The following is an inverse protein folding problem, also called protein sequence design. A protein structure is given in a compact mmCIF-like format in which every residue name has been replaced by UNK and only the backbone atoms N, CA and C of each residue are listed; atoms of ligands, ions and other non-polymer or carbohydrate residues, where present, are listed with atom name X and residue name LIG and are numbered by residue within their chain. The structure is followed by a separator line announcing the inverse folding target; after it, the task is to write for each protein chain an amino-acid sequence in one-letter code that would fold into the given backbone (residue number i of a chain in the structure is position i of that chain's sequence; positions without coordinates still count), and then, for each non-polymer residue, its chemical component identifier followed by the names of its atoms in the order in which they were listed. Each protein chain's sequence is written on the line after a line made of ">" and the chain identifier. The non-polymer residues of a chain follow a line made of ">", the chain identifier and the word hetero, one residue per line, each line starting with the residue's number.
data_IF_076106551819
#
_entry.id   IF_076106551819
#
_cell.length_a   1.000
_cell.length_b   1.000
_cell.length_c   1.000
_cell.angle_alpha   90.00
_cell.angle_beta   90.00
_cell.angle_gamma   90.00
#
_symmetry.space_group_name_H-M   'P 1'
#
loop_
_entity.id
_entity.type
_entity.pdbx_description
1 polymer ?
#
# COMPACT_ATOMS: atom_id res chain seq x y z
N UNK A 1 46.42 11.59 -16.84
CA UNK A 1 45.86 10.42 -17.25
C UNK A 1 44.51 10.35 -16.78
N UNK A 2 43.40 10.75 -17.86
CA UNK A 2 41.90 10.85 -17.14
C UNK A 2 41.25 9.16 -17.58
N UNK A 3 41.10 8.35 -17.29
CA UNK A 3 40.83 6.89 -17.37
C UNK A 3 39.27 7.09 -17.80
N UNK A 4 38.72 7.23 -19.14
CA UNK A 4 37.56 6.73 -19.51
C UNK A 4 36.94 5.62 -18.95
N UNK A 5 35.89 5.49 -18.27
CA UNK A 5 35.12 4.45 -18.02
C UNK A 5 34.15 4.41 -19.27
N UNK A 6 34.24 3.09 -19.97
CA UNK A 6 33.34 2.64 -21.14
C UNK A 6 32.33 2.18 -20.50
N UNK A 7 31.19 2.68 -20.61
CA UNK A 7 29.42 2.12 -20.24
C UNK A 7 29.76 1.04 -20.97
N UNK A 8 29.44 -0.17 -20.93
CA UNK A 8 28.65 -0.87 -21.90
C UNK A 8 27.28 -1.01 -21.99
N UNK A 9 26.99 0.04 -23.00
CA UNK A 9 25.32 -0.13 -23.16
C UNK A 9 25.12 -1.55 -24.25
N UNK A 10 24.72 -2.44 -23.75
CA UNK A 10 23.53 -4.25 -23.93
C UNK A 10 22.99 -3.29 -25.18
N UNK A 11 22.94 -3.36 -26.32
CA UNK A 11 21.70 -3.43 -27.12
C UNK A 11 21.46 -4.53 -27.55
N UNK A 12 20.60 -5.12 -26.69
CA UNK A 12 20.06 -6.81 -27.45
C UNK A 12 19.03 -5.30 -28.70
N UNK A 13 19.81 -5.86 -29.95
CA UNK A 13 19.49 -5.79 -31.02
C UNK A 13 18.41 -7.45 -31.46
N UNK A 14 17.05 -6.74 -30.84
CA UNK A 14 16.25 -7.85 -31.66
C UNK A 14 15.97 -7.51 -32.88
N UNK A 15 16.66 -9.12 -33.73
CA UNK A 15 16.33 -9.42 -35.10
C UNK A 15 15.31 -9.26 -36.11
N UNK A 16 14.45 -7.60 -36.07
CA UNK A 16 13.62 -7.17 -36.91
C UNK A 16 13.99 -8.20 -38.16
N UNK A 17 13.31 -9.44 -38.70
CA UNK A 17 12.74 -9.79 -39.83
C UNK A 17 11.82 -8.58 -40.54
N UNK A 18 12.37 -8.29 -41.45
CA UNK A 18 12.04 -6.84 -42.09
C UNK A 18 10.37 -7.35 -42.29
N UNK A 19 9.15 -7.74 -41.61
CA UNK A 19 8.32 -8.04 -42.22
C UNK A 19 7.36 -6.46 -43.43
N UNK A 20 7.19 -6.72 -44.52
CA UNK A 20 6.52 -5.59 -45.07
C UNK A 20 4.90 -5.65 -44.60
N UNK A 21 5.40 -4.75 -43.11
CA UNK A 21 3.20 -4.71 -42.31
C UNK A 21 3.55 -3.87 -41.83
N UNK A 22 2.65 -3.34 -40.63
CA UNK A 22 2.39 -2.98 -39.38
C UNK A 22 2.71 -2.93 -38.27
N UNK A 23 3.63 -2.34 -37.73
CA UNK A 23 4.14 -3.01 -36.21
C UNK A 23 3.52 -2.25 -35.20
N UNK A 24 2.65 -2.85 -34.31
CA UNK A 24 2.66 -1.65 -32.80
C UNK A 24 3.14 -2.53 -31.53
N UNK A 25 3.65 -1.48 -31.11
CA UNK A 25 4.55 -2.10 -29.49
C UNK A 25 4.01 -1.39 -28.03
N UNK A 26 3.32 -1.48 -27.78
CA UNK A 26 3.07 -1.44 -25.90
C UNK A 26 4.52 -1.38 -25.59
N UNK A 27 4.47 -0.08 -24.62
CA UNK A 27 5.97 0.55 -24.04
C UNK A 27 5.49 1.10 -22.59
N UNK A 28 6.70 1.17 -22.19
CA UNK A 28 6.34 1.29 -20.51
C UNK A 28 5.28 2.19 -19.97
N UNK A 29 4.25 2.10 -19.34
CA UNK A 29 4.10 3.60 -18.80
C UNK A 29 4.60 4.86 -18.10
N UNK A 30 4.31 5.75 -17.78
CA UNK A 30 5.20 6.91 -17.40
C UNK A 30 3.56 7.96 -16.67
N UNK A 31 4.66 9.23 -16.05
CA UNK A 31 3.93 10.20 -14.92
C UNK A 31 2.50 9.29 -14.23
N UNK A 32 2.95 7.53 -13.89
CA UNK A 32 1.81 7.46 -13.09
C UNK A 32 1.73 8.27 -11.65
N UNK A 33 0.04 8.45 -11.42
CA UNK A 33 0.04 9.41 -9.67
C UNK A 33 -0.84 8.19 -9.06
N UNK A 34 -1.46 8.65 -8.25
CA UNK A 34 -2.59 7.55 -7.63
C UNK A 34 -3.83 7.37 -8.47
N UNK A 35 -4.26 8.10 -9.01
CA UNK A 35 -5.44 7.85 -9.63
C UNK A 35 -5.15 8.14 -11.50
N UNK A 36 -4.18 8.41 -12.43
CA UNK A 36 -3.79 8.63 -13.72
C UNK A 36 -2.42 8.14 -13.95
N UNK A 37 -2.47 7.80 -15.44
CA UNK A 37 -1.38 7.38 -15.96
C UNK A 37 -1.34 8.07 -17.38
N UNK A 38 0.21 7.71 -17.90
CA UNK A 38 0.23 8.00 -19.23
C UNK A 38 0.49 6.13 -19.52
N UNK A 39 0.19 5.96 -20.86
CA UNK A 39 0.05 4.37 -21.57
C UNK A 39 0.75 4.85 -22.74
N UNK A 40 1.87 4.01 -22.86
CA UNK A 40 2.96 4.77 -24.01
C UNK A 40 3.00 3.51 -25.36
N UNK A 41 2.79 3.60 -26.41
CA UNK A 41 3.18 2.57 -27.39
C UNK A 41 4.01 3.95 -28.78
N UNK A 42 4.49 2.62 -29.27
CA UNK A 42 5.17 3.21 -30.46
C UNK A 42 4.97 2.10 -31.97
N UNK A 43 4.18 3.31 -32.68
CA UNK A 43 3.62 3.02 -34.23
C UNK A 43 4.59 2.59 -35.02
N UNK A 44 4.67 1.76 -36.31
CA UNK A 44 5.50 1.42 -37.33
C UNK A 44 4.75 0.90 -37.90
N UNK A 45 4.64 1.83 -39.56
CA UNK A 45 4.05 0.80 -40.72
C UNK A 45 4.86 1.31 -42.13
N UNK A 46 5.00 0.86 -42.83
CA UNK A 46 5.29 1.12 -44.36
C UNK A 46 4.11 0.93 -45.27
N UNK A 47 3.08 0.55 -44.61
CA UNK A 47 1.46 0.86 -45.56
C UNK A 47 0.60 1.24 -44.74
N UNK A 48 0.52 2.28 -43.28
CA UNK A 48 0.10 2.93 -42.73
C UNK A 48 -1.25 2.18 -41.62
N UNK A 49 -1.12 3.55 -40.86
CA UNK A 49 -1.71 2.99 -39.66
C UNK A 49 -3.52 3.51 -39.55
N UNK A 50 -4.32 2.48 -39.23
CA UNK A 50 -5.65 2.81 -38.23
C UNK A 50 -5.92 2.36 -37.31
N UNK A 51 -6.91 2.78 -36.42
CA UNK A 51 -7.46 2.51 -35.16
C UNK A 51 -6.55 2.21 -33.50
N UNK A 52 -5.48 3.22 -33.88
CA UNK A 52 -4.96 2.69 -32.80
C UNK A 52 -5.34 3.06 -31.27
N UNK A 53 -5.16 2.19 -30.41
CA UNK A 53 -6.05 2.52 -29.14
C UNK A 53 -5.43 1.40 -28.41
N UNK A 54 -5.16 1.69 -27.37
CA UNK A 54 -4.46 1.24 -25.96
C UNK A 54 -5.89 0.28 -24.90
N UNK A 55 -5.90 -0.47 -24.73
CA UNK A 55 -6.81 -1.65 -23.82
C UNK A 55 -6.42 -1.83 -22.46
N UNK A 56 -6.83 -1.36 -21.58
CA UNK A 56 -6.52 -1.15 -19.92
C UNK A 56 -7.18 -1.70 -19.18
N UNK A 57 -6.59 -2.26 -18.27
CA UNK A 57 -7.94 -2.50 -16.70
C UNK A 57 -7.18 -3.47 -16.05
N UNK A 58 -7.91 -4.36 -14.80
CA UNK A 58 -7.15 -5.28 -13.79
C UNK A 58 -6.93 -6.03 -13.70
N UNK A 59 -6.90 -6.65 -15.21
CA UNK A 59 -6.68 -8.04 -15.83
C UNK A 59 -6.42 -7.57 -16.99
N UNK A 60 -5.72 -9.02 -17.55
CA UNK A 60 -5.95 -9.43 -19.04
C UNK A 60 -6.71 -9.49 -19.90
N UNK A 61 -8.10 -9.04 -19.35
CA UNK A 61 -9.36 -8.85 -20.00
C UNK A 61 -9.54 -7.33 -20.40
N UNK A 62 -8.87 -6.44 -19.61
CA UNK A 62 -8.37 -5.05 -19.95
C UNK A 62 -10.41 -4.77 -19.75
N UNK A 63 -10.81 -4.67 -20.18
CA UNK A 63 -12.68 -3.91 -20.22
C UNK A 63 -12.33 -2.23 -20.56
N UNK A 64 -11.52 -1.40 -20.76
CA UNK A 64 -11.49 -0.17 -21.04
C UNK A 64 -10.46 0.15 -22.29
N UNK A 65 -10.80 1.07 -22.91
CA UNK A 65 -10.15 1.11 -24.18
C UNK A 65 -9.68 3.06 -24.42
N UNK A 66 -8.66 3.53 -25.13
CA UNK A 66 -8.26 4.54 -24.87
C UNK A 66 -7.45 5.31 -26.38
N UNK A 67 -8.00 6.04 -27.10
CA UNK A 67 -7.15 6.33 -28.15
C UNK A 67 -6.12 6.96 -27.30
N UNK A 68 -4.76 6.74 -28.80
CA UNK A 68 -3.79 7.62 -28.63
C UNK A 68 -3.37 8.60 -29.46
N UNK A 69 -2.78 9.55 -29.04
CA UNK A 69 -2.54 10.73 -29.49
C UNK A 69 -1.05 11.25 -29.65
N UNK A 70 -0.28 11.49 -30.70
CA UNK A 70 -0.83 11.70 -31.73
C UNK A 70 -1.22 9.98 -32.75
N UNK A 71 -2.49 10.25 -33.21
CA UNK A 71 -2.95 9.16 -33.86
C UNK A 71 -2.12 9.27 -35.61
N UNK A 72 -2.15 8.00 -36.22
CA UNK A 72 -1.64 7.55 -37.35
C UNK A 72 -0.08 8.08 -37.81
N UNK A 73 0.57 8.19 -36.74
CA UNK A 73 2.54 8.57 -36.59
C UNK A 73 2.85 7.39 -37.04
N UNK A 74 4.09 7.43 -37.55
CA UNK A 74 4.95 6.57 -37.42
C UNK A 74 6.02 6.92 -36.26
N UNK A 75 6.06 6.29 -34.93
CA UNK A 75 6.45 6.81 -33.66
C UNK A 75 5.84 7.17 -32.15
N UNK A 76 6.35 7.57 -31.30
CA UNK A 76 5.63 7.56 -30.21
C UNK A 76 4.46 8.06 -29.87
N UNK A 77 3.74 7.25 -29.42
CA UNK A 77 2.08 7.76 -29.07
C UNK A 77 1.83 7.53 -27.60
N UNK A 78 0.96 8.18 -27.13
CA UNK A 78 0.27 7.95 -25.99
C UNK A 78 -0.85 8.31 -25.76
N UNK A 79 -1.73 8.08 -24.72
CA UNK A 79 -3.11 8.39 -23.71
C UNK A 79 -2.37 8.27 -22.68
N UNK A 80 -3.54 9.47 -21.86
CA UNK A 80 -3.65 9.36 -20.38
C UNK A 80 -5.02 9.43 -20.10
N UNK A 81 -5.06 8.25 -19.46
CA UNK A 81 -6.09 7.45 -18.34
C UNK A 81 -6.09 8.13 -16.67
N UNK A 82 -7.49 8.35 -16.33
CA UNK A 82 -7.77 8.66 -15.14
C UNK A 82 -9.01 8.08 -14.24
N UNK A 83 -9.42 8.04 -13.41
CA UNK A 83 -10.19 7.49 -12.49
C UNK A 83 -9.91 6.08 -12.12
N UNK A 84 -8.39 6.32 -12.00
CA UNK A 84 -7.66 4.65 -11.61
C UNK A 84 -7.51 4.47 -10.18
N UNK A 85 -7.77 3.29 -9.59
CA UNK A 85 -8.01 2.81 -7.78
C UNK A 85 -6.14 3.18 -7.79
N UNK A 86 -6.03 3.49 -6.61
CA UNK A 86 -4.87 3.96 -6.12
C UNK A 86 -4.13 2.86 -5.40
N UNK A 87 -3.08 2.24 -5.32
CA UNK A 87 -2.48 1.36 -5.08
C UNK A 87 -2.33 -0.19 -5.87
N UNK A 88 -3.25 -0.10 -7.26
CA UNK A 88 -3.60 -0.81 -8.35
C UNK A 88 -3.06 -1.36 -9.22
N UNK A 89 -2.77 -2.43 -9.30
CA UNK A 89 -2.00 -3.20 -10.56
C UNK A 89 -2.94 -2.86 -12.41
N UNK A 90 -2.53 -2.94 -12.83
CA UNK A 90 -3.60 -2.66 -14.54
C UNK A 90 -2.65 -3.17 -15.38
N UNK A 91 -2.92 -3.96 -16.28
CA UNK A 91 -2.69 -4.58 -17.59
C UNK A 91 -2.83 -3.40 -18.40
N UNK A 92 -2.36 -3.15 -19.77
CA UNK A 92 -2.86 -2.59 -20.66
C UNK A 92 -1.90 -3.00 -21.93
N UNK A 93 -2.04 -2.92 -23.21
CA UNK A 93 -2.14 -3.18 -24.64
C UNK A 93 -2.00 -2.25 -25.75
N UNK A 94 -0.68 -1.47 -26.46
CA UNK A 94 -1.31 -1.15 -27.33
C UNK A 94 -1.50 -1.67 -28.60
N UNK A 95 -2.26 -1.42 -29.47
CA UNK A 95 -3.08 -2.47 -30.65
C UNK A 95 -3.67 -1.18 -31.62
N UNK A 96 -3.60 -1.88 -33.08
CA UNK A 96 -4.72 -1.23 -34.26
C UNK A 96 -4.86 -2.16 -34.96
N UNK A 97 -6.03 -0.79 -35.65
CA UNK A 97 -6.06 -2.03 -37.25
C UNK A 97 -5.33 -2.10 -38.23
N UNK A 98 -4.50 -3.46 -38.64
CA UNK A 98 -4.00 -3.35 -40.10
C UNK A 98 -4.82 -2.75 -41.29
N UNK A 99 -4.11 -2.09 -42.14
CA UNK A 99 -4.88 -1.42 -43.36
C UNK A 99 -4.02 -2.94 -44.79
N UNK A 100 -5.09 -3.07 -45.18
CA UNK A 100 -5.03 -4.31 -46.29
C UNK A 100 -3.74 -4.01 -46.47
N UNK A 101 -2.44 -5.42 -46.93
CA UNK A 101 -3.07 -6.69 -46.15
C UNK A 101 -2.72 -6.86 -44.49
N UNK A 102 -3.87 -7.74 -44.10
CA UNK A 102 -4.11 -7.25 -43.21
C UNK A 102 -2.72 -8.86 -41.88
N UNK A 103 -1.84 -8.09 -42.15
CA UNK A 103 -0.89 -8.98 -40.74
C UNK A 103 -0.72 -8.05 -39.42
N UNK A 104 -1.65 -8.21 -39.04
CA UNK A 104 -1.66 -7.09 -37.18
C UNK A 104 -0.28 -8.31 -36.43
N UNK A 105 0.58 -7.63 -35.65
CA UNK A 105 1.25 -7.55 -34.54
C UNK A 105 0.89 -6.82 -33.59
N UNK A 106 0.24 -7.40 -32.86
CA UNK A 106 -0.15 -5.97 -31.55
C UNK A 106 0.96 -6.40 -30.91
N UNK A 107 0.93 -4.72 -29.78
CA UNK A 107 1.70 -4.67 -28.95
C UNK A 107 2.06 -6.04 -27.86
N UNK A 108 2.85 -5.81 -27.01
CA UNK A 108 2.92 -7.22 -25.91
C UNK A 108 1.78 -6.73 -24.24
N UNK A 109 1.47 -7.39 -23.48
CA UNK A 109 0.76 -7.34 -22.54
C UNK A 109 2.05 -6.45 -21.78
N UNK A 110 1.60 -5.43 -20.96
CA UNK A 110 2.76 -4.45 -19.68
C UNK A 110 1.51 -4.10 -18.94
N UNK A 111 2.14 -4.24 -17.29
CA UNK A 111 1.68 -3.49 -16.65
C UNK A 111 2.26 -2.52 -16.05
N UNK A 112 1.32 -1.52 -14.86
CA UNK A 112 1.91 -0.86 -14.06
C UNK A 112 1.31 -0.54 -13.11
N UNK A 113 1.85 0.04 -11.76
CA UNK A 113 0.98 -0.31 -10.52
C UNK A 113 0.82 1.33 -9.98
N UNK A 114 -0.66 1.85 -9.74
CA UNK A 114 -0.65 3.82 -9.56
C UNK A 114 -0.31 3.85 -8.13
N UNK A 115 0.49 5.04 -7.96
CA UNK A 115 0.59 5.11 -6.85
C UNK A 115 -0.10 4.97 -5.28
N UNK A 116 0.54 4.24 -4.00
CA UNK A 116 -0.33 4.09 -2.86
C UNK A 116 -1.10 5.01 -2.70
N UNK A 117 -2.43 5.09 -1.98
CA UNK A 117 -3.55 5.99 -1.73
C UNK A 117 -3.07 6.70 -0.46
N UNK A 118 -2.89 7.80 -0.22
CA UNK A 118 -2.90 9.01 0.71
C UNK A 118 -3.23 8.17 2.02
N UNK A 119 -2.45 8.02 2.98
CA UNK A 119 -2.61 7.67 4.48
C UNK A 119 -3.88 8.27 4.93
N UNK A 120 -5.13 7.32 5.99
CA UNK A 120 -6.36 7.96 6.36
C UNK A 120 -5.78 8.15 7.75
N UNK A 121 -6.22 9.31 8.12
CA UNK A 121 -6.17 9.42 9.66
C UNK A 121 -7.06 9.75 10.56
N UNK A 122 -7.18 8.56 11.52
CA UNK A 122 -8.19 8.53 12.47
C UNK A 122 -8.10 9.19 13.78
N UNK A 123 -8.17 10.68 14.05
CA UNK A 123 -8.11 11.30 15.50
C UNK A 123 -8.67 10.75 16.32
N UNK A 124 -8.29 10.77 17.77
CA UNK A 124 -8.52 10.70 19.32
C UNK A 124 -8.63 9.60 19.25
N UNK A 125 -8.59 8.39 18.77
CA UNK A 125 -8.58 6.77 19.11
C UNK A 125 -8.05 6.72 20.65
N UNK A 126 -8.99 5.59 21.17
CA UNK A 126 -8.49 5.19 22.47
C UNK A 126 -8.66 3.63 22.42
N UNK A 127 -7.67 3.39 23.41
CA UNK A 127 -7.60 1.60 22.91
C UNK A 127 -7.81 1.14 24.02
N UNK A 128 -8.74 0.39 24.91
CA UNK A 128 -9.39 0.12 26.10
C UNK A 128 -8.85 -1.33 26.29
N UNK A 129 -8.41 -1.70 27.67
CA UNK A 129 -8.03 -3.30 27.86
C UNK A 129 -9.40 -4.08 27.92
N UNK A 130 -9.23 -5.48 28.16
CA UNK A 130 -10.75 -6.04 29.02
C UNK A 130 -10.94 -5.92 29.79
N UNK A 131 -9.56 -5.51 30.89
CA UNK A 131 -9.62 -5.24 32.63
C UNK A 131 -10.55 -3.52 32.53
N UNK A 132 -10.81 -2.85 31.85
CA UNK A 132 -11.28 -1.44 31.45
C UNK A 132 -10.46 -0.49 31.66
N UNK A 133 -9.30 -0.83 31.68
CA UNK A 133 -8.18 0.34 31.34
C UNK A 133 -7.70 0.81 30.09
N UNK A 134 -7.31 2.18 30.11
CA UNK A 134 -6.64 2.62 28.66
C UNK A 134 -5.57 2.51 28.64
N UNK A 135 -4.91 2.18 27.28
CA UNK A 135 -3.54 2.50 26.88
C UNK A 135 -3.49 3.95 27.29
N UNK A 136 -1.71 4.45 27.54
CA UNK A 136 -1.57 5.94 27.92
C UNK A 136 0.04 5.97 27.18
N UNK A 137 0.21 7.19 26.77
CA UNK A 137 1.48 7.27 26.44
C UNK A 137 2.00 8.27 27.48
N UNK A 138 2.80 7.80 28.39
CA UNK A 138 3.07 8.91 29.65
C UNK A 138 3.48 9.96 29.04
N UNK A 139 3.58 10.82 29.54
CA UNK A 139 4.13 12.79 29.40
C UNK A 139 3.49 12.95 27.80
N UNK A 140 2.42 12.43 27.46
CA UNK A 140 1.90 12.20 25.69
C UNK A 140 2.86 11.91 24.81
N UNK A 141 3.99 11.03 25.14
CA UNK A 141 5.27 10.55 24.68
C UNK A 141 6.76 11.20 24.73
N UNK A 142 7.53 10.33 24.21
CA UNK A 142 8.90 10.55 24.58
C UNK A 142 9.10 9.21 25.68
N UNK A 143 8.31 8.38 26.33
CA UNK A 143 8.28 7.34 27.11
C UNK A 143 8.06 6.44 26.78
N UNK A 144 7.97 5.25 27.66
CA UNK A 144 6.80 3.80 27.71
C UNK A 144 5.30 4.06 27.56
N UNK A 145 5.13 3.22 26.90
CA UNK A 145 3.20 3.06 27.00
C UNK A 145 2.98 2.19 28.27
N UNK A 146 2.08 2.61 28.98
CA UNK A 146 1.33 1.48 29.58
C UNK A 146 -0.41 1.25 29.72
N UNK A 147 -1.37 0.86 30.36
CA UNK A 147 -2.40 0.87 30.42
C UNK A 147 -2.95 0.39 31.92
N UNK A 148 -3.18 1.90 32.70
CA UNK A 148 -3.65 2.03 34.01
C UNK A 148 -4.68 2.79 34.84
N UNK A 149 -5.26 3.75 33.30
CA UNK A 149 -5.92 4.50 33.46
C UNK A 149 -7.96 4.36 33.48
N UNK A 150 -8.95 5.05 34.07
CA UNK A 150 -9.75 4.29 33.83
C UNK A 150 -10.86 5.14 32.99
N UNK A 151 -9.80 6.38 32.35
CA UNK A 151 -11.29 7.17 31.63
C UNK A 151 -10.01 7.58 30.99
N UNK A 152 -10.54 8.12 29.67
CA UNK A 152 -10.18 8.57 28.68
C UNK A 152 -9.58 10.33 28.82
N UNK A 153 -8.60 10.29 28.84
CA UNK A 153 -7.81 11.95 29.13
C UNK A 153 -6.97 12.15 27.82
N UNK A 154 -5.77 13.20 27.89
CA UNK A 154 -5.38 14.00 26.83
C UNK A 154 -4.02 12.39 26.31
N UNK A 155 -4.10 11.87 27.36
CA UNK A 155 -2.53 10.97 27.15
C UNK A 155 -3.30 9.12 26.78
N UNK A 156 -4.41 8.88 26.59
CA UNK A 156 -4.96 8.02 26.64
C UNK A 156 -5.68 8.56 24.85
N UNK A 157 -5.44 8.83 24.23
CA UNK A 157 -6.36 10.10 23.01
C UNK A 157 -4.93 9.60 21.92
N UNK A 158 -4.84 9.19 20.95
CA UNK A 158 -4.17 8.39 19.82
C UNK A 158 -4.13 9.04 18.29
N UNK A 159 -3.80 9.31 17.38
CA UNK A 159 -3.63 9.30 15.55
C UNK A 159 -4.02 8.10 15.12
N UNK A 160 -4.30 7.45 15.26
CA UNK A 160 -4.61 6.05 13.88
C UNK A 160 -4.52 6.84 12.64
N UNK A 161 -2.76 6.29 11.78
CA UNK A 161 -2.52 6.44 10.94
C UNK A 161 -2.49 5.09 9.82
N UNK A 162 -3.82 5.26 8.85
CA UNK A 162 -3.64 4.06 7.93
C UNK A 162 -2.83 4.03 6.95
N UNK A 163 -2.21 3.66 6.89
CA UNK A 163 -0.68 3.75 5.71
C UNK A 163 -1.27 3.27 4.28
N UNK A 164 -2.13 2.56 3.81
CA UNK A 164 -2.79 2.21 2.61
C UNK A 164 -4.20 2.93 2.23
N UNK A 165 -4.37 3.94 3.17
CA UNK A 165 -5.67 4.93 3.20
C UNK A 165 -7.31 4.32 2.62
N UNK A 166 -8.12 4.69 2.49
CA UNK A 166 -9.59 4.18 2.32
C UNK A 166 -9.88 4.14 4.07
N UNK A 167 -10.72 3.28 3.35
CA UNK A 167 -11.50 2.41 4.87
C UNK A 167 -10.14 1.41 5.70
N UNK A 168 -10.75 1.55 7.18
CA UNK A 168 -9.90 0.76 7.79
C UNK A 168 -10.52 -0.57 7.96
N UNK A 169 -9.60 -1.56 7.42
CA UNK A 169 -9.76 -3.13 7.19
C UNK A 169 -8.68 -3.88 8.32
N UNK A 170 -9.31 -4.88 8.47
CA UNK A 170 -8.19 -5.90 9.38
C UNK A 170 -7.54 -6.28 8.28
N UNK A 171 -5.96 -6.21 8.97
CA UNK A 171 -4.79 -6.76 7.94
C UNK A 171 -4.18 -5.38 7.38
N UNK A 172 -5.07 -4.38 7.82
CA UNK A 172 -4.07 -2.62 7.19
C UNK A 172 -2.76 -2.63 8.01
N UNK A 173 -1.72 -2.44 7.12
CA UNK A 173 -0.86 -1.93 8.00
C UNK A 173 -0.55 -0.16 8.57
N UNK A 174 -0.65 0.03 10.20
CA UNK A 174 -0.72 1.16 10.43
C UNK A 174 -0.01 1.51 11.24
N UNK A 175 0.24 3.22 11.62
CA UNK A 175 1.19 3.79 12.83
C UNK A 175 0.04 4.30 13.90
N UNK A 176 0.25 4.24 15.15
CA UNK A 176 -0.39 4.80 16.48
C UNK A 176 0.46 6.00 16.80
N UNK A 177 0.23 7.27 16.55
CA UNK A 177 0.75 8.49 17.01
C UNK A 177 -0.10 9.05 18.00
N UNK A 178 0.88 9.44 19.31
CA UNK A 178 0.41 10.28 20.26
C UNK A 178 0.27 12.01 19.92
N UNK A 179 -0.27 12.26 20.13
CA UNK A 179 -1.46 13.90 20.08
C UNK A 179 0.06 14.59 19.96
N UNK A 180 1.12 14.32 20.46
CA UNK A 180 2.50 15.04 20.85
C UNK A 180 3.49 14.82 19.40
N UNK A 181 3.04 13.98 18.59
CA UNK A 181 3.89 13.26 17.28
C UNK A 181 4.67 12.12 17.76
N UNK A 182 4.64 11.53 18.90
CA UNK A 182 5.98 10.21 19.05
C UNK A 182 4.41 8.56 18.31
N UNK A 183 5.36 8.35 17.99
CA UNK A 183 4.65 6.91 17.44
C UNK A 183 5.23 5.74 18.20
N UNK A 184 3.92 4.66 18.47
CA UNK A 184 4.47 3.51 19.01
C UNK A 184 5.40 2.88 18.58
N UNK A 185 6.04 2.27 19.40
CA UNK A 185 7.38 1.20 19.22
C UNK A 185 7.45 0.14 19.21
N UNK A 186 7.67 -1.25 18.76
CA UNK A 186 7.82 -2.10 19.03
C UNK A 186 9.08 -2.32 19.48
N UNK A 187 9.86 -2.35 20.58
CA UNK A 187 11.21 -2.58 20.16
C UNK A 187 11.70 -3.85 20.03
N UNK A 188 12.85 -3.85 19.55
CA UNK A 188 13.67 -4.92 18.96
C UNK A 188 12.45 -5.60 17.57
N UNK A 189 11.91 -4.87 17.25
CA UNK A 189 10.39 -5.16 16.46
C UNK A 189 9.24 -6.27 17.29
N UNK A 190 9.07 -6.24 18.39
CA UNK A 190 7.67 -6.81 19.12
C UNK A 190 8.59 -7.61 20.36
N UNK A 191 10.42 -7.73 20.27
CA UNK A 191 10.59 -8.77 21.52
C UNK A 191 10.81 -7.97 22.68
N UNK A 192 10.60 -6.71 23.15
CA UNK A 192 10.68 -5.65 24.05
C UNK A 192 9.49 -5.13 24.67
N UNK A 193 9.57 -3.85 25.13
CA UNK A 193 8.67 -2.76 25.69
C UNK A 193 7.98 -2.22 24.03
N UNK A 194 6.59 -1.82 24.45
CA UNK A 194 6.30 -0.64 23.94
C UNK A 194 6.65 0.23 24.34
N UNK A 195 6.94 1.34 23.46
CA UNK A 195 7.09 2.29 23.74
C UNK A 195 6.25 3.92 22.83
N UNK A 196 6.26 5.04 23.50
CA UNK A 196 5.58 5.77 22.29
C UNK A 196 7.15 7.09 21.95
N UNK A 197 7.93 6.40 21.64
CA UNK A 197 9.15 7.52 21.74
C UNK A 197 10.26 7.73 20.74
N UNK A 198 9.51 7.81 18.96
CA UNK A 198 9.83 8.12 18.25
C UNK A 198 9.49 9.06 17.12
N UNK A 199 10.15 9.95 16.87
CA UNK A 199 9.75 10.91 16.11
C UNK A 199 9.22 11.17 14.74
N UNK A 200 9.69 9.62 14.29
CA UNK A 200 9.30 9.30 12.93
C UNK A 200 9.03 7.84 12.22
N UNK A 201 8.36 7.65 11.82
CA UNK A 201 8.07 5.73 11.30
C UNK A 201 8.78 4.95 10.59
N UNK A 202 9.20 3.88 11.26
CA UNK A 202 9.93 2.98 10.41
C UNK A 202 9.18 1.73 10.80
N UNK A 203 10.05 0.62 10.46
CA UNK A 203 9.34 -0.58 10.60
C UNK A 203 9.51 -0.85 12.38
N UNK A 204 9.48 -0.64 13.19
CA UNK A 204 9.17 -0.47 14.34
C UNK A 204 8.09 -0.67 14.83
N UNK A 205 7.78 0.89 14.07
CA UNK A 205 6.51 1.61 14.93
C UNK A 205 5.11 1.51 13.85
N UNK A 206 5.34 0.01 12.52
CA UNK A 206 4.82 -0.80 12.03
C UNK A 206 3.54 -1.30 12.62
N UNK A 207 2.34 -1.52 12.51
CA UNK A 207 1.66 -2.60 13.36
C UNK A 207 0.84 -3.16 11.86
N UNK A 208 0.81 -4.24 12.24
CA UNK A 208 -1.10 -4.97 11.60
C UNK A 208 -2.00 -4.86 12.48
N UNK A 209 -3.36 -4.23 12.04
CA UNK A 209 -4.36 -4.03 12.81
C UNK A 209 -5.18 -5.54 12.47
N UNK A 210 -5.69 -6.07 13.22
CA UNK A 210 -6.26 -7.18 12.97
C UNK A 210 -7.50 -7.30 13.88
N UNK A 211 -8.53 -7.82 13.12
CA UNK A 211 -10.21 -8.74 13.73
C UNK A 211 -9.90 -10.16 13.32
N UNK A 212 -8.97 -10.65 14.56
CA UNK A 212 -8.59 -12.40 14.42
C UNK A 212 -9.45 -13.07 13.84
N UNK A 213 -10.82 -12.91 14.43
CA UNK A 213 -12.07 -13.59 13.89
C UNK A 213 -12.94 -13.11 12.45
N UNK A 214 -12.30 -12.38 11.75
CA UNK A 214 -12.55 -11.68 10.89
C UNK A 214 -11.60 -11.00 9.98
N UNK A 215 -11.13 -11.40 9.28
CA UNK A 215 -9.88 -11.45 8.25
C UNK A 215 -10.17 -10.23 7.26
N UNK A 216 -10.06 -9.26 6.70
CA UNK A 216 -10.49 -8.10 5.88
C UNK A 216 -11.95 -7.70 5.92
N UNK A 217 -12.11 -7.64 7.13
CA UNK A 217 -13.53 -7.05 8.00
C UNK A 217 -13.21 -5.64 8.25
N UNK A 218 -14.41 -4.57 7.57
CA UNK A 218 -14.14 -3.24 8.26
C UNK A 218 -14.11 -3.13 9.81
N UNK A 219 -12.84 -2.07 10.61
CA UNK A 219 -13.13 -2.08 12.04
C UNK A 219 -13.90 -0.87 12.45
N UNK A 220 -14.63 -1.41 13.68
CA UNK A 220 -16.16 0.16 13.88
C UNK A 220 -15.45 0.31 15.22
N UNK A 221 -16.33 0.61 15.69
CA UNK A 221 -16.46 1.48 17.19
C UNK A 221 -16.75 0.45 18.50
N UNK A 222 -16.13 0.16 18.72
CA UNK A 222 -16.32 -0.49 20.07
C UNK A 222 -15.55 -2.09 19.58
N UNK A 223 -15.20 -2.75 18.28
CA UNK A 223 -14.50 -3.56 17.81
C UNK A 223 -13.15 -4.44 19.04
N UNK A 224 -12.82 -5.25 19.10
CA UNK A 224 -11.73 -5.81 19.92
C UNK A 224 -10.45 -6.33 18.73
N UNK A 225 -9.88 -5.37 18.49
CA UNK A 225 -8.48 -5.12 17.67
C UNK A 225 -7.39 -5.95 18.08
N UNK A 226 -6.52 -6.74 17.26
CA UNK A 226 -5.22 -7.20 17.67
C UNK A 226 -3.84 -6.19 17.32
N UNK A 227 -3.09 -5.54 17.67
CA UNK A 227 -1.87 -5.00 17.33
C UNK A 227 -0.88 -5.99 16.82
N UNK A 228 -0.57 -6.39 15.78
CA UNK A 228 0.89 -6.96 15.26
C UNK A 228 2.00 -6.56 14.82
N UNK A 229 3.03 -6.71 15.92
CA UNK A 229 4.00 -5.84 15.46
C UNK A 229 5.21 -6.67 14.00
N UNK A 230 5.57 -6.49 13.09
CA UNK A 230 6.48 -6.57 12.09
C UNK A 230 7.50 -8.02 12.79
N UNK A 231 7.71 -8.41 13.56
CA UNK A 231 8.16 -9.94 13.76
C UNK A 231 7.02 -11.13 14.44
N UNK A 232 5.41 -10.49 14.58
CA UNK A 232 4.45 -11.71 14.35
C UNK A 232 4.08 -11.43 15.76
N UNK A 233 4.50 -10.74 16.58
CA UNK A 233 4.71 -10.27 17.80
C UNK A 233 3.29 -9.60 18.41
N UNK A 234 1.97 -9.80 19.39
CA UNK A 234 0.95 -8.72 19.43
C UNK A 234 1.10 -8.26 21.12
N UNK A 235 0.98 -6.89 20.81
CA UNK A 235 0.89 -6.37 21.73
C UNK A 235 -0.23 -6.48 23.31
N UNK A 236 0.15 -6.38 24.32
CA UNK A 236 -0.68 -6.95 25.28
C UNK A 236 -0.43 -5.88 26.50
N UNK A 237 -1.32 -6.10 27.77
CA UNK A 237 -1.41 -5.02 28.49
C UNK A 237 -1.40 -6.16 29.46
N UNK A 238 -0.54 -6.36 30.15
CA UNK A 238 -0.13 -7.66 31.19
C UNK A 238 -1.22 -7.54 32.17
N UNK A 239 -1.73 -8.76 32.32
CA UNK A 239 -3.15 -8.96 33.65
C UNK A 239 -4.19 -7.73 33.22
N UNK A 240 -4.29 -7.63 31.85
CA UNK A 240 -5.26 -7.00 31.56
C UNK A 240 -5.31 -5.18 32.30
N UNK A 241 -4.15 -4.68 32.00
CA UNK A 241 -4.10 -3.48 32.75
C UNK A 241 -4.18 -3.47 34.70
N UNK A 242 -3.93 -2.03 34.94
CA UNK A 242 -4.57 -1.88 35.95
C UNK A 242 -3.20 -1.62 36.80
N UNK A 243 -2.95 -1.47 38.41
CA UNK A 243 -1.87 -1.15 39.09
C UNK A 243 -0.26 -0.76 38.26
N UNK A 244 0.07 0.09 37.62
CA UNK A 244 1.58 0.44 36.98
C UNK A 244 2.00 -0.90 36.10
N UNK A 245 1.35 -1.47 35.58
CA UNK A 245 1.17 -2.47 34.46
C UNK A 245 1.52 -2.22 33.21
N UNK A 246 3.09 -2.58 33.12
CA UNK A 246 3.45 -1.76 31.31
C UNK A 246 2.98 -2.36 30.24
N UNK A 247 2.72 -2.26 29.14
CA UNK A 247 2.28 -2.72 27.62
C UNK A 247 3.82 -2.67 27.16
N UNK A 248 3.36 -4.24 26.50
CA UNK A 248 4.89 -5.06 26.07
C UNK A 248 4.38 -6.20 25.01
N UNK A 249 4.72 -6.01 24.07
CA UNK A 249 4.80 -7.16 22.78
C UNK A 249 5.23 -8.19 23.10
N UNK A 250 4.83 -9.55 23.24
CA UNK A 250 4.97 -10.81 23.63
C UNK A 250 4.84 -12.10 22.35
N UNK A 251 6.08 -12.72 22.07
CA UNK A 251 5.00 -14.18 21.26
C UNK A 251 4.23 -14.81 21.55
N UNK A 252 3.32 -15.05 21.57
CA UNK A 252 2.15 -15.66 21.69
C UNK A 252 1.86 -16.61 20.81
N UNK A 253 1.64 -17.85 20.77
CA UNK A 253 1.02 -19.30 20.15
C UNK A 253 -0.61 -18.95 19.84
N UNK A 254 -1.15 -17.62 19.14
CA UNK A 254 -2.83 -17.71 18.72
C UNK A 254 -2.82 -19.17 17.65
N UNK A 255 -4.04 -19.83 18.03
CA UNK A 255 -4.29 -20.76 17.13
C UNK A 255 -5.71 -19.89 16.89
N UNK A 256 -6.80 -20.63 15.58
CA UNK A 256 -7.42 -20.25 14.96
C UNK A 256 -9.01 -20.44 15.70
N UNK A 257 -8.81 -20.42 17.42
CA UNK A 257 -9.98 -21.02 18.39
C UNK A 257 -10.49 -19.93 19.22
N UNK A 258 -9.36 -19.06 19.49
CA UNK A 258 -9.05 -17.94 20.41
C UNK A 258 -8.13 -16.71 20.46
N UNK A 259 -8.61 -15.55 20.07
CA UNK A 259 -7.60 -14.91 21.15
C UNK A 259 -7.91 -14.77 22.14
N UNK A 260 -7.06 -14.78 23.34
CA UNK A 260 -6.63 -14.43 24.33
C UNK A 260 -7.92 -12.93 24.54
N UNK A 261 -8.78 -12.83 24.94
CA UNK A 261 -8.80 -11.58 25.88
C UNK A 261 -7.97 -10.62 26.57
N UNK A 262 -6.88 -11.11 26.56
CA UNK A 262 -5.69 -10.51 27.33
C UNK A 262 -5.04 -8.98 26.72
N UNK A 263 -5.08 -9.32 24.91
CA UNK A 263 -4.12 -9.21 24.00
C UNK A 263 -5.16 -8.47 23.12
N UNK A 264 -6.13 -8.22 23.08
CA UNK A 264 -7.19 -7.72 22.46
C UNK A 264 -7.80 -6.21 23.13
N UNK A 265 -7.63 -5.51 22.11
CA UNK A 265 -7.69 -3.87 22.43
C UNK A 265 -9.25 -3.45 22.09
N UNK A 266 -9.98 -2.97 22.93
CA UNK A 266 -11.51 -2.04 22.27
C UNK A 266 -11.29 -1.25 21.26
N UNK A 267 -11.27 -0.92 20.51
CA UNK A 267 -11.14 0.34 19.49
C UNK A 267 -11.89 1.46 19.71
N UNK A 268 -11.91 2.82 19.82
CA UNK A 268 -13.11 3.33 20.31
C UNK A 268 -12.55 4.48 19.57
N UNK A 269 -13.45 4.82 18.89
CA UNK A 269 -13.23 6.62 17.61
C UNK A 269 -14.21 7.36 18.61
#
# INVERSE_FOLDING_TARGET
>A
MITSKLLFVVLLGTASIAHAGTQYTTQPASNITTTTAQLNGYSASTIGLSGEIIDYGETTNYGFSVLVTPAGVNGPVSAQVANLECGTQYHFRFHGDPKPPRSTLQGEDLTFTTLPCNPTILNNISLETGGQYYLVAENNGGDTVNANRLAIGPWEQFNLIDINGGDLLSGDEIHIQTTSGYYFVAEQGGGAALNANRTAASIWETFTIELPNNPGALIQNGDNIALKSINGYYVQAVNNGGFGTNVLPTVIGCNAMYPCSLEMFKIIF
#
